data_IF_370467750384
#
_entry.id   IF_370467750384
#
_cell.length_a   1.000
_cell.length_b   1.000
_cell.length_c   1.000
_cell.angle_alpha   90.00
_cell.angle_beta   90.00
_cell.angle_gamma   90.00
#
_symmetry.space_group_name_H-M   'P 1'
#
loop_
_entity.id
_entity.type
_entity.pdbx_description
1 polymer ?
#
# COMPACT_ATOMS: atom_id res chain seq x y z
N UNK A 1 37.62 -22.86 -20.82
CA UNK A 1 37.60 -21.69 -20.03
C UNK A 1 36.36 -22.05 -19.90
N UNK A 2 35.86 -22.66 -18.39
CA UNK A 2 34.61 -22.87 -17.81
C UNK A 2 33.58 -21.67 -17.98
N UNK A 3 32.50 -21.40 -18.80
CA UNK A 3 31.57 -20.33 -18.32
C UNK A 3 30.85 -20.35 -16.96
N UNK A 4 31.18 -19.24 -16.37
CA UNK A 4 30.20 -19.25 -14.73
C UNK A 4 29.24 -18.17 -15.22
N UNK A 5 28.29 -19.37 -16.16
CA UNK A 5 27.13 -19.73 -16.06
C UNK A 5 26.07 -20.12 -15.08
N UNK A 6 25.37 -19.91 -13.88
CA UNK A 6 24.38 -20.78 -13.41
C UNK A 6 23.78 -20.83 -11.85
N UNK A 7 24.87 -19.18 -11.29
CA UNK A 7 24.16 -19.43 -9.53
C UNK A 7 23.09 -17.85 -9.77
N UNK A 8 23.34 -17.30 -10.53
CA UNK A 8 22.68 -15.75 -10.19
C UNK A 8 21.56 -15.49 -10.85
N UNK A 9 21.59 -16.28 -12.63
CA UNK A 9 20.70 -16.98 -13.17
C UNK A 9 19.51 -17.29 -12.87
N UNK A 10 19.64 -18.56 -12.15
CA UNK A 10 18.72 -19.94 -11.23
C UNK A 10 18.26 -18.84 -10.36
N UNK A 11 18.64 -18.17 -9.80
CA UNK A 11 17.84 -17.15 -7.97
C UNK A 11 16.91 -16.07 -8.75
N UNK A 12 17.38 -15.52 -9.92
CA UNK A 12 16.02 -15.04 -10.12
C UNK A 12 15.24 -15.40 -11.09
N UNK A 13 15.47 -16.82 -11.73
CA UNK A 13 14.11 -17.66 -12.30
C UNK A 13 12.96 -18.03 -10.97
N UNK A 14 13.80 -18.44 -10.05
CA UNK A 14 12.87 -19.11 -8.19
C UNK A 14 12.21 -17.35 -8.46
N UNK A 15 12.37 -16.77 -8.20
CA UNK A 15 11.88 -15.46 -7.31
C UNK A 15 10.87 -14.46 -8.33
N UNK A 16 10.93 -15.45 -9.79
CA UNK A 16 10.04 -14.62 -11.09
C UNK A 16 9.03 -15.62 -10.64
N UNK A 17 9.01 -16.57 -10.25
CA UNK A 17 8.66 -17.92 -10.30
C UNK A 17 7.28 -17.58 -9.31
N UNK A 18 7.85 -17.14 -8.04
CA UNK A 18 7.26 -16.77 -6.86
C UNK A 18 6.48 -15.85 -6.81
N UNK A 19 6.69 -14.86 -7.69
CA UNK A 19 6.02 -13.58 -7.98
C UNK A 19 4.84 -13.76 -8.88
N UNK A 20 4.96 -14.99 -9.76
CA UNK A 20 3.76 -15.54 -10.41
C UNK A 20 3.19 -16.11 -9.71
N UNK A 21 3.29 -16.97 -8.61
CA UNK A 21 2.63 -18.05 -8.14
C UNK A 21 1.65 -17.29 -7.06
N UNK A 22 2.07 -15.76 -6.56
CA UNK A 22 1.62 -14.94 -5.04
C UNK A 22 1.20 -13.89 -5.47
N UNK A 23 1.40 -13.42 -6.54
CA UNK A 23 1.20 -12.21 -6.86
C UNK A 23 -0.11 -12.13 -8.20
N UNK A 24 0.13 -12.90 -8.77
CA UNK A 24 -0.27 -13.07 -10.41
C UNK A 24 -1.49 -14.31 -10.38
N UNK A 25 -1.57 -14.63 -9.42
CA UNK A 25 -2.62 -15.71 -8.95
C UNK A 25 -4.21 -15.38 -9.40
N UNK A 26 -4.05 -14.02 -9.21
CA UNK A 26 -5.71 -13.98 -9.67
C UNK A 26 -5.76 -12.76 -10.54
N UNK A 27 -4.70 -12.77 -11.12
CA UNK A 27 -4.43 -11.58 -12.89
C UNK A 27 -5.30 -12.23 -13.64
N UNK A 28 -6.37 -11.78 -14.00
CA UNK A 28 -6.78 -12.16 -15.18
C UNK A 28 -5.75 -11.47 -16.29
N UNK A 29 -4.90 -11.79 -16.76
CA UNK A 29 -4.69 -12.32 -18.22
C UNK A 29 -5.12 -12.63 -19.55
N UNK A 30 -5.75 -11.65 -20.13
CA UNK A 30 -5.65 -11.82 -21.69
C UNK A 30 -5.47 -13.13 -21.87
N UNK A 31 -6.15 -14.22 -22.49
CA UNK A 31 -5.75 -15.28 -22.78
C UNK A 31 -5.60 -15.53 -24.61
N UNK A 32 -5.91 -15.09 -25.29
CA UNK A 32 -5.23 -14.42 -26.58
C UNK A 32 -3.73 -14.24 -26.77
N UNK A 33 -3.02 -13.89 -25.84
CA UNK A 33 -2.07 -13.59 -26.06
C UNK A 33 -1.11 -15.34 -26.22
N UNK A 34 0.10 -14.90 -27.21
CA UNK A 34 1.18 -15.82 -27.67
C UNK A 34 2.03 -16.17 -26.24
N UNK A 35 2.71 -17.41 -26.05
CA UNK A 35 3.16 -17.56 -24.88
C UNK A 35 4.31 -16.66 -24.63
N UNK A 36 4.79 -16.18 -26.03
CA UNK A 36 6.20 -15.14 -26.01
C UNK A 36 5.89 -13.58 -25.37
N UNK A 37 4.51 -13.36 -25.94
CA UNK A 37 3.93 -11.90 -25.35
C UNK A 37 3.54 -11.92 -24.08
N UNK A 38 2.77 -12.95 -23.32
CA UNK A 38 2.61 -13.36 -22.11
C UNK A 38 3.95 -13.25 -21.29
N UNK A 39 4.94 -13.69 -21.75
CA UNK A 39 6.56 -13.78 -21.12
C UNK A 39 6.90 -12.57 -21.36
N UNK A 40 6.94 -11.83 -22.17
CA UNK A 40 7.20 -10.49 -21.84
C UNK A 40 6.39 -9.86 -21.00
N UNK A 41 4.95 -9.46 -20.52
CA UNK A 41 4.44 -9.36 -19.96
C UNK A 41 4.77 -9.41 -18.17
N UNK A 42 4.77 -11.01 -18.34
CA UNK A 42 5.09 -11.22 -17.06
C UNK A 42 6.77 -10.54 -16.54
N UNK A 43 7.81 -10.22 -17.13
CA UNK A 43 8.98 -9.71 -17.69
C UNK A 43 8.94 -8.27 -17.06
N UNK A 44 7.69 -7.84 -17.57
CA UNK A 44 7.69 -5.69 -17.41
C UNK A 44 7.14 -5.95 -15.77
N UNK A 45 6.21 -6.65 -15.62
CA UNK A 45 5.36 -6.80 -14.64
C UNK A 45 6.68 -6.73 -13.08
N UNK A 46 7.65 -8.09 -13.40
CA UNK A 46 8.42 -8.41 -12.50
C UNK A 46 8.93 -7.46 -12.30
N UNK A 47 10.13 -6.85 -13.46
CA UNK A 47 11.29 -5.83 -13.26
C UNK A 47 10.24 -4.30 -13.06
N UNK A 48 8.87 -4.29 -12.59
CA UNK A 48 8.78 -2.67 -11.80
C UNK A 48 7.61 -3.17 -11.16
N UNK A 49 7.85 -4.47 -10.40
CA UNK A 49 7.24 -4.61 -9.77
C UNK A 49 6.60 -3.83 -8.32
N UNK A 50 7.43 -2.85 -7.78
CA UNK A 50 7.34 -1.49 -7.21
C UNK A 50 6.78 -0.77 -6.93
N UNK A 51 6.65 -0.65 -8.30
CA UNK A 51 5.67 0.79 -9.28
C UNK A 51 4.07 0.10 -9.36
N UNK A 52 3.82 -0.73 -8.44
CA UNK A 52 2.56 -1.16 -8.07
C UNK A 52 2.63 -1.48 -6.40
N UNK A 53 0.69 -1.37 -6.48
CA UNK A 53 0.26 -1.65 -4.32
C UNK A 53 0.54 -2.86 -4.31
N UNK A 54 1.22 -3.13 -3.07
CA UNK A 54 1.15 -4.94 -3.04
C UNK A 54 0.09 -5.14 -0.95
N UNK A 55 0.15 -6.28 -1.00
CA UNK A 55 -0.15 -6.30 0.24
C UNK A 55 0.62 -5.91 1.57
N UNK A 56 2.08 -6.37 1.38
CA UNK A 56 2.81 -5.72 2.30
C UNK A 56 3.32 -4.01 2.10
N UNK A 57 3.05 -2.99 0.68
CA UNK A 57 3.03 -1.96 1.06
C UNK A 57 1.98 -1.39 -0.26
N UNK A 58 0.91 -1.28 -0.05
CA UNK A 58 -0.25 -0.85 -0.50
C UNK A 58 -0.40 0.89 -0.70
N UNK A 59 0.39 1.20 0.23
CA UNK A 59 0.23 2.88 -0.19
C UNK A 59 1.51 3.20 -1.03
N UNK A 60 2.39 2.68 -1.42
CA UNK A 60 3.49 3.10 -2.02
C UNK A 60 4.26 3.67 -0.83
N UNK A 61 5.79 3.93 -1.39
CA UNK A 61 6.84 4.43 -0.91
C UNK A 61 6.90 5.85 -0.28
N UNK A 62 5.46 6.65 0.16
CA UNK A 62 5.16 7.84 1.05
C UNK A 62 6.62 8.17 1.29
N UNK A 63 7.27 8.92 0.95
CA UNK A 63 8.46 9.74 1.59
C UNK A 63 8.29 11.22 1.63
N UNK A 64 8.91 11.56 3.00
CA UNK A 64 8.89 13.09 3.05
C UNK A 64 8.01 14.41 2.81
N UNK A 65 6.65 14.26 3.15
CA UNK A 65 5.48 14.89 2.17
C UNK A 65 5.25 15.62 3.80
N UNK A 66 5.65 16.15 4.80
CA UNK A 66 5.47 16.89 5.99
C UNK A 66 4.60 18.21 5.30
N UNK A 67 3.32 18.58 5.70
CA UNK A 67 2.34 19.43 5.35
C UNK A 67 2.14 20.30 6.45
N UNK A 68 2.70 21.68 6.32
CA UNK A 68 2.40 22.59 7.11
C UNK A 68 0.84 22.99 7.12
N UNK A 69 0.05 22.99 7.99
CA UNK A 69 -1.40 23.82 7.76
C UNK A 69 -1.44 24.91 8.60
N UNK A 70 -1.09 25.85 8.27
CA UNK A 70 -1.30 27.47 8.83
C UNK A 70 -2.97 27.80 8.58
N UNK A 71 -3.54 27.67 10.01
CA UNK A 71 -4.28 28.68 10.44
C UNK A 71 -4.10 29.94 10.48
N UNK A 72 -5.37 30.76 9.92
CA UNK A 72 -6.05 32.26 9.41
C UNK A 72 -6.30 32.77 11.16
N UNK A 73 -6.40 32.12 11.83
CA UNK A 73 -7.39 32.31 13.71
C UNK A 73 -6.37 31.45 14.66
N UNK A 74 -6.27 32.37 15.55
CA UNK A 74 -5.28 32.00 17.28
C UNK A 74 -6.07 31.68 17.75
N UNK A 75 -5.63 30.77 18.52
CA UNK A 75 -5.91 30.28 20.06
C UNK A 75 -6.61 31.08 20.87
N UNK A 76 -7.93 31.19 21.59
CA UNK A 76 -8.41 29.95 21.71
C UNK A 76 -9.74 29.53 20.35
N UNK A 77 -9.54 28.57 19.79
CA UNK A 77 -10.39 27.65 18.96
C UNK A 77 -11.59 27.78 19.04
N UNK A 78 -12.45 28.83 17.92
CA UNK A 78 -13.92 28.61 17.77
C UNK A 78 -14.79 26.97 18.55
N UNK A 79 -15.50 27.39 19.62
CA UNK A 79 -16.38 25.64 19.72
C UNK A 79 -16.74 25.37 19.31
N UNK A 80 -17.22 25.55 17.85
CA UNK A 80 -17.60 25.18 16.53
C UNK A 80 -16.69 24.00 16.24
N UNK A 81 -15.64 24.17 16.20
CA UNK A 81 -14.43 22.89 15.80
C UNK A 81 -14.71 21.61 16.79
N UNK A 82 -15.29 21.83 18.08
CA UNK A 82 -15.29 21.07 19.47
C UNK A 82 -16.35 20.66 19.32
N UNK A 83 -16.98 20.16 17.92
CA UNK A 83 -18.03 19.07 18.16
C UNK A 83 -17.85 17.41 18.28
N UNK A 84 -18.92 16.82 19.33
CA UNK A 84 -18.69 15.47 19.17
C UNK A 84 -19.01 14.63 18.29
N UNK A 85 -18.49 13.51 18.14
CA UNK A 85 -18.67 12.71 16.59
C UNK A 85 -20.13 12.47 16.46
N UNK A 86 -20.81 12.34 15.76
CA UNK A 86 -22.23 11.60 15.29
C UNK A 86 -22.41 10.53 15.92
N UNK A 87 -23.13 9.71 16.56
CA UNK A 87 -23.22 8.47 16.79
C UNK A 87 -23.39 8.02 15.32
N UNK A 88 -22.99 6.69 15.64
CA UNK A 88 -23.24 5.69 14.60
C UNK A 88 -23.76 4.74 14.77
N UNK A 89 -24.64 3.77 13.86
CA UNK A 89 -25.24 2.62 14.68
C UNK A 89 -23.80 1.24 14.41
N UNK A 90 -24.37 0.64 15.30
CA UNK A 90 -23.68 -0.85 15.51
C UNK A 90 -22.68 -1.35 14.70
N UNK A 91 -23.25 -1.77 13.36
CA UNK A 91 -22.94 -2.17 11.98
C UNK A 91 -21.76 -1.51 11.18
N UNK A 92 -22.08 -0.23 10.95
CA UNK A 92 -21.51 0.47 10.50
C UNK A 92 -20.11 1.04 11.91
N UNK A 93 -20.68 1.12 13.13
CA UNK A 93 -19.11 0.55 13.62
C UNK A 93 -18.45 -0.50 13.38
N UNK A 94 -18.72 -1.41 13.43
CA UNK A 94 -17.62 -2.74 13.42
C UNK A 94 -17.21 -2.47 11.88
N UNK A 95 -18.22 -1.59 10.86
CA UNK A 95 -16.99 -1.91 9.54
C UNK A 95 -16.01 -0.76 9.56
N UNK A 96 -16.80 0.25 10.65
CA UNK A 96 -15.31 1.07 10.71
C UNK A 96 -14.07 0.48 11.04
N UNK A 97 -14.24 0.24 12.23
CA UNK A 97 -13.18 -0.85 12.93
C UNK A 97 -12.47 -1.15 12.34
N UNK A 98 -12.82 -2.15 11.55
CA UNK A 98 -11.96 -3.05 10.53
C UNK A 98 -10.80 -2.14 9.80
N UNK A 99 -11.48 -0.85 9.06
CA UNK A 99 -10.67 -0.06 8.17
C UNK A 99 -10.06 0.93 9.44
N UNK A 100 -10.17 1.65 10.59
CA UNK A 100 -9.50 2.37 11.12
C UNK A 100 -7.98 1.40 11.59
N UNK A 101 -8.64 0.27 12.20
CA UNK A 101 -7.18 -0.79 12.35
C UNK A 101 -6.34 -0.71 11.54
N UNK A 102 -6.62 -1.17 10.01
CA UNK A 102 -5.73 -1.33 8.77
C UNK A 102 -5.25 0.10 8.39
N UNK A 103 -5.58 0.80 8.65
CA UNK A 103 -5.16 2.03 8.63
C UNK A 103 -3.68 2.86 9.50
N UNK A 104 -4.01 2.39 11.16
CA UNK A 104 -2.87 2.31 11.97
C UNK A 104 -2.10 1.79 11.88
N UNK A 105 -2.44 0.31 11.23
CA UNK A 105 -1.68 -0.83 10.83
C UNK A 105 -0.20 0.03 10.11
N UNK A 106 -0.96 0.46 8.62
CA UNK A 106 -0.39 1.42 7.84
C UNK A 106 0.58 2.53 8.24
N UNK A 107 0.13 3.08 9.50
CA UNK A 107 1.18 4.31 10.02
C UNK A 107 0.29 6.03 9.22
N UNK A 108 -0.89 5.51 8.38
CA UNK A 108 -1.50 6.65 8.38
C UNK A 108 -2.69 7.22 9.55
N UNK A 109 -2.97 6.40 10.22
CA UNK A 109 -3.73 6.86 11.61
C UNK A 109 -2.48 7.03 12.98
N UNK A 110 -2.49 7.20 13.64
CA UNK A 110 -2.52 7.52 15.46
C UNK A 110 -3.09 7.91 16.07
N UNK A 111 -2.90 7.57 17.13
CA UNK A 111 -3.79 8.14 18.40
C UNK A 111 -3.02 9.64 18.79
N UNK A 112 -3.88 10.32 18.67
CA UNK A 112 -3.09 11.51 19.58
C UNK A 112 -4.32 12.05 20.65
N UNK A 113 -3.00 11.99 21.90
CA UNK A 113 -3.14 12.48 23.55
C UNK A 113 -4.61 13.94 22.95
N UNK A 114 -5.51 13.68 23.93
CA UNK A 114 -6.24 15.22 24.18
C UNK A 114 -5.05 16.87 24.40
N UNK A 115 -3.71 16.18 25.11
CA UNK A 115 -2.86 17.04 25.45
C UNK A 115 -1.94 17.43 24.67
N UNK A 116 -1.73 16.58 23.32
CA UNK A 116 -0.81 16.49 22.47
C UNK A 116 -0.95 17.96 21.71
N UNK A 117 -0.02 18.97 21.80
CA UNK A 117 0.23 19.73 20.68
C UNK A 117 0.59 19.34 18.97
N UNK A 118 -0.71 19.36 18.22
CA UNK A 118 -0.05 18.90 17.09
C UNK A 118 -0.09 20.29 15.85
#
# INVERSE_FOLDING_TARGET
MPKQISIVSFKNDTYKEEFVSNQLVEAQINPSLSPKMRNELINVLYTYNNAFASDNEPLGAIRGHEVYITLNLDRPYPPVLRKPAYPASPTARESLEKHIQELIQLGVLRKVGHNEEV
#
